data_IF_621180417495
#
_entry.id   IF_621180417495
#
_cell.length_a   1.000
_cell.length_b   1.000
_cell.length_c   1.000
_cell.angle_alpha   90.00
_cell.angle_beta   90.00
_cell.angle_gamma   90.00
#
_symmetry.space_group_name_H-M   'P 1'
#
loop_
_entity.id
_entity.type
_entity.pdbx_description
1 polymer ?
#
# COMPACT_ATOMS: atom_id res chain seq x y z
N UNK A 1 -6.35 2.27 23.24
CA UNK A 1 -7.66 2.62 23.17
C UNK A 1 -7.53 2.63 21.19
N UNK A 2 -8.71 1.54 20.90
CA UNK A 2 -9.41 1.97 19.93
C UNK A 2 -10.60 3.38 19.74
N UNK A 3 -10.58 3.55 18.55
CA UNK A 3 -11.65 4.92 18.53
C UNK A 3 -12.00 4.58 17.24
N UNK A 4 -13.28 4.63 16.87
CA UNK A 4 -14.24 3.86 15.81
C UNK A 4 -14.76 5.74 14.55
N UNK A 5 -14.44 5.58 13.43
CA UNK A 5 -14.79 7.27 13.28
C UNK A 5 -15.65 7.11 11.72
N UNK A 6 -16.79 6.69 12.02
CA UNK A 6 -18.07 6.58 10.74
C UNK A 6 -18.26 7.35 9.63
N UNK A 7 -18.22 7.06 8.82
CA UNK A 7 -18.11 7.91 7.43
C UNK A 7 -17.08 8.95 7.08
N UNK A 8 -15.79 8.40 6.86
CA UNK A 8 -14.60 8.94 6.99
C UNK A 8 -14.01 8.64 6.26
N UNK A 9 -14.00 7.13 6.17
CA UNK A 9 -13.17 6.22 5.13
C UNK A 9 -13.76 6.52 3.61
N UNK A 10 -12.62 7.08 2.45
CA UNK A 10 -13.04 7.80 1.10
C UNK A 10 -13.19 9.08 1.31
N UNK A 11 -13.05 9.56 2.66
CA UNK A 11 -13.24 11.04 2.60
C UNK A 11 -11.95 11.53 3.31
N UNK A 12 -10.73 12.06 2.56
CA UNK A 12 -9.32 12.53 2.44
C UNK A 12 -9.18 14.07 3.35
N UNK A 13 -10.59 14.95 2.83
CA UNK A 13 -11.05 16.04 3.83
C UNK A 13 -11.56 15.89 5.47
N UNK A 14 -12.26 15.21 5.43
CA UNK A 14 -12.55 14.79 6.81
C UNK A 14 -11.43 13.72 7.69
N UNK A 15 -10.91 12.62 7.00
CA UNK A 15 -10.05 12.29 7.89
C UNK A 15 -8.71 12.98 7.48
N UNK A 16 -8.45 14.31 7.42
CA UNK A 16 -7.03 15.27 7.38
C UNK A 16 -7.81 16.59 8.53
N UNK A 17 -9.20 16.82 8.47
CA UNK A 17 -9.18 17.58 9.41
C UNK A 17 -9.50 16.47 11.01
N UNK A 18 -9.29 15.37 11.24
CA UNK A 18 -10.04 14.49 12.15
C UNK A 18 -8.21 14.65 12.38
N UNK A 19 -7.27 14.53 11.94
CA UNK A 19 -5.92 14.24 12.50
C UNK A 19 -4.95 15.80 12.45
N UNK A 20 -5.83 16.73 11.75
CA UNK A 20 -4.89 17.63 11.58
C UNK A 20 -5.45 18.44 13.54
N UNK A 21 -6.41 18.28 13.75
CA UNK A 21 -7.11 18.82 15.50
C UNK A 21 -6.12 18.31 15.81
N UNK A 22 -5.74 17.11 15.71
CA UNK A 22 -4.75 16.10 16.69
C UNK A 22 -3.52 16.67 16.81
N UNK A 23 -2.95 16.91 15.43
CA UNK A 23 -1.51 17.15 15.16
C UNK A 23 -0.76 18.46 15.81
N UNK A 24 -1.57 19.29 15.79
CA UNK A 24 -1.50 20.80 16.58
C UNK A 24 -1.16 20.57 18.67
N UNK A 25 -1.08 19.89 18.64
CA UNK A 25 -1.17 19.28 20.15
C UNK A 25 0.31 18.83 20.76
N UNK A 26 0.58 18.23 19.54
CA UNK A 26 1.92 17.82 19.79
C UNK A 26 2.21 15.95 19.26
N UNK A 27 2.90 15.33 19.75
CA UNK A 27 3.40 13.95 19.24
C UNK A 27 3.58 13.58 17.83
N UNK A 28 4.08 12.49 17.37
CA UNK A 28 3.99 11.69 16.36
C UNK A 28 3.04 11.05 15.95
N UNK A 29 2.54 11.80 14.80
CA UNK A 29 1.04 10.68 14.36
C UNK A 29 1.54 9.49 13.46
N UNK A 30 0.78 8.36 13.10
CA UNK A 30 0.59 7.87 11.55
C UNK A 30 -0.65 7.73 10.68
N UNK A 31 -1.00 7.48 9.77
CA UNK A 31 -1.75 7.78 9.30
C UNK A 31 -1.95 6.62 7.91
N UNK A 32 -2.50 5.83 8.41
CA UNK A 32 -2.37 4.30 7.09
C UNK A 32 -3.40 4.28 6.11
N UNK A 33 -3.09 4.89 4.85
CA UNK A 33 -4.23 4.33 3.54
C UNK A 33 -3.80 2.87 3.18
N UNK A 34 -5.42 2.17 2.79
CA UNK A 34 -5.01 1.48 2.06
C UNK A 34 -3.98 1.48 0.21
N UNK A 35 -4.58 2.27 -0.51
CA UNK A 35 -4.20 2.76 -1.70
C UNK A 35 -3.35 3.81 -1.54
N UNK A 36 -2.68 3.55 -2.96
CA UNK A 36 -1.03 5.38 -2.71
C UNK A 36 -2.24 6.65 -2.75
N UNK A 37 -3.24 6.75 -4.18
CA UNK A 37 -4.22 7.02 -4.30
C UNK A 37 -4.59 7.83 -3.09
N UNK A 38 -5.35 7.07 -2.23
CA UNK A 38 -5.93 7.61 -0.67
C UNK A 38 -4.81 8.62 0.07
N UNK A 39 -3.40 7.54 0.05
CA UNK A 39 -2.43 8.02 1.24
C UNK A 39 -1.95 9.81 0.19
N UNK A 40 -1.93 9.80 -1.15
CA UNK A 40 -1.86 11.05 -1.99
C UNK A 40 -2.83 12.46 -1.29
N UNK A 41 -4.20 12.00 -1.88
CA UNK A 41 -5.16 12.42 -1.25
C UNK A 41 -5.10 13.27 0.55
N UNK A 42 -5.14 12.30 0.99
CA UNK A 42 -5.11 12.53 2.81
C UNK A 42 -3.74 13.75 2.83
N UNK A 43 -3.38 13.20 2.05
CA UNK A 43 -1.78 14.23 2.28
C UNK A 43 -1.47 15.71 1.90
N UNK A 44 -2.27 15.53 0.94
CA UNK A 44 -2.58 17.07 0.19
C UNK A 44 -3.56 17.44 1.49
N UNK A 45 -4.62 17.05 1.48
CA UNK A 45 -5.47 17.82 2.49
C UNK A 45 -5.03 18.36 3.86
N UNK A 46 -3.78 17.33 4.47
CA UNK A 46 -3.37 17.99 5.41
C UNK A 46 -2.12 19.01 5.33
N UNK A 47 -1.53 19.16 4.12
CA UNK A 47 -0.74 20.00 3.61
C UNK A 47 -1.27 21.29 3.74
N UNK A 48 -2.77 21.20 3.58
CA UNK A 48 -3.37 22.83 3.42
C UNK A 48 -3.41 23.08 4.91
N UNK A 49 -4.12 22.60 5.55
CA UNK A 49 -4.39 21.97 7.31
C UNK A 49 -3.58 22.52 8.46
N UNK A 50 -2.88 21.81 7.64
CA UNK A 50 -1.36 22.26 9.08
C UNK A 50 -0.20 22.89 8.62
N UNK A 51 0.16 24.13 9.87
CA UNK A 51 0.94 25.14 9.90
C UNK A 51 2.58 24.42 9.17
N UNK A 52 3.11 24.97 8.52
CA UNK A 52 4.49 24.21 8.32
C UNK A 52 5.71 25.17 8.60
N UNK A 53 5.33 26.23 8.94
CA UNK A 53 6.22 27.09 9.18
C UNK A 53 6.20 27.55 11.11
N UNK A 54 6.96 28.28 11.78
CA UNK A 54 7.07 28.80 12.79
C UNK A 54 6.80 27.97 13.95
N UNK A 55 6.61 27.85 15.44
CA UNK A 55 6.96 27.26 16.50
C UNK A 55 5.57 26.41 16.93
N UNK A 56 4.91 26.14 15.80
CA UNK A 56 3.78 25.73 16.07
C UNK A 56 3.92 24.35 14.29
N UNK A 57 4.75 24.62 14.08
CA UNK A 57 5.21 24.09 12.60
C UNK A 57 4.46 22.23 12.94
N UNK A 58 3.92 21.99 12.32
CA UNK A 58 3.89 20.36 12.15
C UNK A 58 4.50 19.50 10.55
N UNK A 59 5.56 18.70 11.25
CA UNK A 59 6.44 17.99 9.87
C UNK A 59 5.20 17.05 8.82
N UNK A 60 5.36 17.00 7.69
CA UNK A 60 4.06 16.21 6.96
C UNK A 60 5.52 15.20 6.17
N UNK A 61 5.15 13.95 6.06
CA UNK A 61 5.41 12.80 5.52
C UNK A 61 4.90 11.96 4.81
N UNK A 62 5.33 11.69 3.35
CA UNK A 62 4.07 10.71 2.62
C UNK A 62 5.06 9.72 2.24
N UNK A 63 5.02 8.12 2.58
CA UNK A 63 5.39 7.19 2.38
C UNK A 63 4.82 6.08 2.13
N UNK A 64 5.21 5.67 0.35
CA UNK A 64 4.48 4.49 -0.68
C UNK A 64 5.28 3.99 -1.85
N UNK A 65 4.40 2.91 -2.57
CA UNK A 65 5.73 2.36 -3.13
C UNK A 65 5.46 3.43 -4.45
N UNK A 66 4.70 4.33 -5.14
CA UNK A 66 5.07 4.94 -6.35
C UNK A 66 6.02 5.84 -6.40
N UNK A 67 7.35 5.84 -5.52
CA UNK A 67 8.14 6.65 -5.74
C UNK A 67 9.25 5.78 -6.82
N UNK A 68 10.59 7.00 -7.36
CA UNK A 68 11.80 6.25 -8.06
C UNK A 68 12.28 5.57 -6.87
N UNK A 69 12.93 4.43 -7.28
CA UNK A 69 13.63 3.53 -5.84
C UNK A 69 14.55 4.78 -5.32
N UNK A 70 15.33 5.26 -5.54
CA UNK A 70 16.58 6.57 -5.31
C UNK A 70 15.72 7.44 -4.02
N UNK A 71 14.73 8.03 -4.95
CA UNK A 71 13.47 8.77 -3.60
C UNK A 71 12.61 8.27 -2.93
N UNK A 72 12.57 6.27 -3.06
CA UNK A 72 11.98 5.70 -1.80
C UNK A 72 13.04 5.79 -0.85
N UNK A 73 14.06 5.35 -1.26
CA UNK A 73 15.23 5.09 -0.27
C UNK A 73 15.23 6.70 0.84
N UNK A 74 15.28 7.71 0.14
CA UNK A 74 15.64 9.00 0.85
C UNK A 74 14.41 9.37 1.65
N UNK A 75 13.21 8.87 1.45
CA UNK A 75 11.93 9.10 2.07
C UNK A 75 12.31 8.07 3.23
N UNK A 76 12.63 7.15 2.86
CA UNK A 76 12.65 5.65 4.15
C UNK A 76 13.62 6.28 5.09
N UNK A 77 14.90 6.80 4.82
CA UNK A 77 15.99 7.13 5.73
C UNK A 77 15.31 8.27 6.52
N UNK A 78 14.64 9.26 6.15
CA UNK A 78 14.01 10.53 6.52
C UNK A 78 13.08 9.85 7.47
N UNK A 79 11.74 9.28 7.09
CA UNK A 79 10.84 8.26 7.90
C UNK A 79 11.69 7.84 9.00
N UNK A 80 12.83 7.08 9.08
CA UNK A 80 13.74 6.16 10.36
C UNK A 80 14.27 7.29 10.85
N UNK A 81 14.55 8.12 10.35
CA UNK A 81 15.81 9.93 11.37
C UNK A 81 14.28 9.80 12.28
N UNK A 82 13.28 10.27 12.30
CA UNK A 82 11.83 10.66 12.78
C UNK A 82 11.71 9.81 13.93
N UNK A 83 11.15 8.78 13.62
CA UNK A 83 10.18 7.79 14.39
C UNK A 83 10.62 6.70 14.99
N UNK A 84 11.91 5.88 14.43
CA UNK A 84 12.73 4.89 14.98
C UNK A 84 13.24 5.20 16.25
N UNK A 85 13.68 3.62 17.17
CA UNK A 85 14.10 3.24 18.28
C UNK A 85 15.42 4.20 18.62
N UNK A 86 16.54 4.79 17.71
CA UNK A 86 17.70 5.72 18.09
C UNK A 86 17.68 6.96 18.69
N UNK A 87 16.18 7.41 18.41
CA UNK A 87 15.70 8.22 19.86
C UNK A 87 15.33 8.05 20.75
N UNK A 88 15.55 6.89 21.54
CA UNK A 88 16.09 6.37 23.07
C UNK A 88 17.31 6.51 23.37
N UNK A 89 18.17 6.64 22.34
CA UNK A 89 19.44 6.28 22.78
C UNK A 89 19.83 7.20 24.09
N UNK A 90 20.92 6.96 24.84
CA UNK A 90 21.41 8.30 25.77
C UNK A 90 22.28 9.60 24.98
N UNK A 91 21.82 10.13 26.01
CA UNK A 91 22.53 11.89 25.53
C UNK A 91 24.33 11.44 25.03
N UNK A 92 24.19 11.92 24.28
CA UNK A 92 25.94 12.06 24.06
C UNK A 92 26.42 9.96 23.25
N UNK A 93 25.46 9.29 22.62
CA UNK A 93 25.20 8.76 21.82
C UNK A 93 25.48 8.86 20.12
N UNK A 94 26.30 8.89 19.15
CA UNK A 94 26.41 9.69 18.16
C UNK A 94 25.19 9.06 17.07
N UNK A 95 24.82 8.27 17.39
CA UNK A 95 24.02 7.42 16.68
C UNK A 95 22.56 8.44 17.05
N UNK A 96 22.66 8.58 17.64
CA UNK A 96 21.11 9.45 18.55
C UNK A 96 20.28 10.30 17.81
N UNK A 97 19.14 10.10 17.40
CA UNK A 97 18.16 10.83 16.37
C UNK A 97 17.60 11.44 17.18
N UNK A 98 16.89 12.97 16.77
CA UNK A 98 16.07 13.58 17.25
C UNK A 98 14.58 13.45 16.63
N UNK A 99 13.64 12.88 17.91
CA UNK A 99 12.48 13.18 17.64
C UNK A 99 11.65 14.21 17.55
N UNK A 100 11.01 14.07 16.46
CA UNK A 100 10.14 15.69 16.22
C UNK A 100 9.50 15.83 17.66
N UNK A 101 8.65 16.97 17.73
CA UNK A 101 7.77 17.41 18.44
C UNK A 101 6.75 17.28 18.06
N UNK A 102 6.33 17.61 17.06
CA UNK A 102 5.12 17.24 15.79
C UNK A 102 5.41 17.04 15.03
N UNK A 103 4.81 15.66 14.11
CA UNK A 103 5.00 14.94 13.49
C UNK A 103 4.02 14.34 12.74
N UNK A 104 3.94 14.15 11.27
CA UNK A 104 2.81 13.39 10.35
C UNK A 104 3.22 12.45 9.78
N UNK A 105 3.20 10.83 9.78
CA UNK A 105 3.82 10.22 8.22
C UNK A 105 2.53 9.92 8.00
N UNK A 106 2.29 10.17 6.66
CA UNK A 106 0.86 9.81 5.93
C UNK A 106 1.92 8.05 5.05
N UNK A 107 1.23 6.96 5.31
CA UNK A 107 1.86 5.97 4.12
C UNK A 107 0.89 5.00 4.01
N UNK A 108 1.09 4.04 3.38
CA UNK A 108 0.77 3.11 2.60
C UNK A 108 1.29 2.04 3.53
N UNK A 109 0.90 1.10 3.45
CA UNK A 109 1.46 -0.50 3.96
C UNK A 109 2.86 -1.24 4.23
N UNK A 110 3.55 -0.16 3.28
CA UNK A 110 5.33 0.22 3.12
C UNK A 110 5.50 0.21 4.57
N UNK A 111 4.79 0.79 5.44
CA UNK A 111 5.37 0.75 6.74
C UNK A 111 5.05 -0.06 7.99
N UNK A 112 4.49 -1.29 7.97
CA UNK A 112 4.08 -2.29 8.19
C UNK A 112 4.94 -3.69 8.14
N UNK A 113 6.21 -3.34 7.05
CA UNK A 113 6.99 -4.28 6.89
C UNK A 113 8.11 -3.68 7.09
N UNK A 114 8.92 -4.54 8.12
CA UNK A 114 10.50 -4.30 8.49
C UNK A 114 11.06 -2.91 8.69
N UNK A 115 10.31 -2.08 8.93
CA UNK A 115 10.48 -0.95 9.67
C UNK A 115 9.94 -0.83 11.32
N UNK A 116 11.26 -0.41 12.20
CA UNK A 116 11.37 -0.25 13.22
C UNK A 116 10.58 1.50 14.28
N UNK A 117 9.29 1.10 13.46
CA UNK A 117 8.71 2.23 13.67
C UNK A 117 7.82 2.39 15.04
N UNK A 118 7.96 4.56 15.61
CA UNK A 118 7.27 4.34 16.93
C UNK A 118 6.31 5.23 16.64
N UNK A 119 5.12 5.39 17.02
CA UNK A 119 4.12 6.79 17.11
C UNK A 119 3.37 6.65 18.49
N UNK A 120 3.05 7.82 18.71
CA UNK A 120 2.24 8.35 20.08
C UNK A 120 1.10 8.08 19.63
N UNK A 121 0.18 8.47 18.15
CA UNK A 121 -1.04 8.08 17.68
C UNK A 121 -1.09 7.60 16.53
N UNK A 122 -2.36 6.96 16.20
CA UNK A 122 -2.16 5.98 15.00
C UNK A 122 -3.72 6.04 14.02
N UNK A 123 -3.98 6.75 12.80
CA UNK A 123 -5.14 6.87 12.64
C UNK A 123 -4.85 5.88 11.13
N UNK A 124 -6.34 5.09 11.38
CA UNK A 124 -5.91 3.56 9.47
C UNK A 124 -7.36 3.70 8.88
N UNK A 125 -7.64 3.60 7.57
CA UNK A 125 -8.48 3.36 7.23
C UNK A 125 -8.35 2.00 7.51
N UNK A 126 -10.11 1.30 7.44
CA UNK A 126 -10.26 -0.18 7.80
C UNK A 126 -9.25 -1.16 6.89
N UNK A 127 -9.10 -2.26 7.78
CA UNK A 127 -8.42 -3.51 7.53
C UNK A 127 -8.89 -4.81 7.81
N UNK A 128 -8.16 -5.79 7.58
CA UNK A 128 -8.72 -6.77 8.44
C UNK A 128 -7.63 -7.04 9.62
N UNK A 129 -8.20 -7.79 10.84
CA UNK A 129 -8.13 -7.51 11.99
C UNK A 129 -6.29 -7.95 12.06
N UNK A 130 -5.77 -8.25 11.60
CA UNK A 130 -4.40 -9.29 11.63
C UNK A 130 -3.50 -7.81 11.21
N UNK A 131 -4.32 -7.29 10.13
CA UNK A 131 -3.13 -5.98 9.58
C UNK A 131 -3.50 -4.85 10.49
N UNK A 132 -4.83 -4.78 10.88
CA UNK A 132 -5.07 -3.59 12.04
C UNK A 132 -3.98 -4.05 13.47
N UNK A 133 -3.73 -5.09 13.86
CA UNK A 133 -2.82 -5.41 14.94
C UNK A 133 -1.47 -5.61 15.07
N UNK A 134 -0.98 -5.91 13.63
CA UNK A 134 0.34 -5.41 13.05
C UNK A 134 0.64 -4.21 13.15
N UNK A 135 -0.03 -2.92 12.45
CA UNK A 135 -0.17 -1.64 12.49
C UNK A 135 -0.26 -0.92 13.61
N UNK A 136 -1.30 -1.45 14.86
CA UNK A 136 -1.10 -1.20 16.54
C UNK A 136 0.11 -1.32 17.04
N UNK A 137 1.39 -2.65 16.13
CA UNK A 137 2.61 -2.79 16.89
C UNK A 137 3.63 -1.63 16.60
N UNK A 138 2.94 -0.77 15.93
CA UNK A 138 4.20 0.58 15.54
C UNK A 138 3.29 1.75 17.01
N UNK A 139 2.26 1.80 17.44
CA UNK A 139 2.12 2.66 18.81
C UNK A 139 2.61 2.56 19.36
N UNK A 140 3.30 3.43 20.25
CA UNK A 140 4.01 2.94 21.39
C UNK A 140 4.76 2.10 21.77
N UNK A 141 5.56 1.64 20.26
CA UNK A 141 6.47 0.90 20.38
C UNK A 141 7.68 0.86 21.38
N UNK A 142 8.49 1.53 21.23
CA UNK A 142 9.47 1.91 22.27
C UNK A 142 8.97 2.59 23.62
N UNK A 143 9.73 1.82 24.52
CA UNK A 143 9.51 2.73 26.07
C UNK A 143 9.91 4.37 26.23
N UNK A 144 9.18 5.16 26.38
CA UNK A 144 9.46 6.80 26.57
C UNK A 144 8.74 6.96 28.02
N UNK A 145 9.74 7.65 28.64
CA UNK A 145 9.16 8.54 29.88
C UNK A 145 8.32 9.61 29.81
N UNK A 146 8.48 10.36 28.40
CA UNK A 146 7.05 11.06 28.19
C UNK A 146 6.62 10.47 26.67
N UNK A 147 5.21 10.68 27.32
CA UNK A 147 4.44 10.48 25.83
C UNK A 147 3.24 11.60 25.58
N UNK A 148 3.19 11.97 24.48
CA UNK A 148 1.73 12.79 24.39
C UNK A 148 0.96 11.84 24.56
N UNK A 149 -0.12 11.73 25.54
CA UNK A 149 -1.38 10.74 25.69
C UNK A 149 -1.34 9.33 25.97
N UNK A 150 -2.25 8.66 26.15
CA UNK A 150 -2.12 7.40 25.93
C UNK A 150 -2.19 6.88 24.32
N UNK A 151 -2.06 5.63 24.26
CA UNK A 151 -1.97 4.61 23.04
C UNK A 151 -3.27 4.82 22.37
N UNK A 152 -3.73 5.39 21.40
CA UNK A 152 -4.87 5.37 20.72
C UNK A 152 -5.20 5.10 19.09
N UNK A 153 -6.17 4.85 18.88
CA UNK A 153 -5.73 3.86 17.39
C UNK A 153 -7.33 4.08 16.89
N UNK A 154 -7.45 4.83 16.03
CA UNK A 154 -7.84 5.49 15.38
C UNK A 154 -8.33 4.29 13.54
N UNK A 155 -9.49 3.83 13.81
CA UNK A 155 -10.10 3.18 12.43
C UNK A 155 -11.52 4.13 11.74
N UNK A 156 -11.17 4.48 10.57
CA UNK A 156 -12.27 5.17 9.19
C UNK A 156 -12.61 3.55 8.85
N UNK A 157 -13.96 3.84 9.22
CA UNK A 157 -15.63 3.05 8.57
C UNK A 157 -16.56 3.94 7.73
N UNK A 158 -16.49 3.12 6.69
CA UNK A 158 -17.55 3.96 6.37
C UNK A 158 -19.02 4.36 6.42
N UNK A 159 -19.75 4.89 5.92
CA UNK A 159 -20.90 5.21 6.67
C UNK A 159 -21.89 3.92 7.44
N UNK A 160 -22.48 3.79 8.31
CA UNK A 160 -23.56 3.12 8.83
C UNK A 160 -24.37 2.59 8.21
N UNK A 161 -25.19 3.63 7.56
CA UNK A 161 -26.32 4.07 6.16
C UNK A 161 -25.71 2.95 5.37
N UNK A 162 -24.64 3.25 5.01
CA UNK A 162 -23.81 3.18 3.39
C UNK A 162 -22.51 2.02 3.65
N UNK A 163 -22.86 0.61 3.83
CA UNK A 163 -20.91 -0.22 4.37
C UNK A 163 -20.54 0.21 2.80
N UNK A 164 -20.28 1.00 2.28
CA UNK A 164 -19.27 0.51 0.66
C UNK A 164 -17.58 1.08 1.45
N UNK A 165 -17.20 0.07 0.93
CA UNK A 165 -15.41 0.31 1.23
C UNK A 165 -14.59 0.95 0.40
N UNK A 166 -15.54 1.48 -0.67
CA UNK A 166 -14.63 2.25 -1.03
C UNK A 166 -13.66 1.54 -2.09
N UNK A 167 -12.38 2.32 -2.40
CA UNK A 167 -11.13 1.58 -3.30
C UNK A 167 -10.68 0.60 -2.39
N UNK A 168 -10.92 0.29 -0.39
CA UNK A 168 -10.76 -0.26 -0.03
C UNK A 168 -10.93 -1.85 -0.34
N UNK A 169 -12.29 -2.06 -0.92
CA UNK A 169 -12.72 -3.29 -1.13
C UNK A 169 -11.99 -4.22 -2.27
N UNK A 170 -10.93 -3.11 -3.32
CA UNK A 170 -10.16 -3.88 -4.37
C UNK A 170 -8.90 -4.33 -3.55
N UNK A 171 -8.77 -4.15 -2.33
CA UNK A 171 -7.61 -3.96 -1.72
C UNK A 171 -8.01 -5.61 -0.53
N UNK A 172 -9.03 -5.40 -0.13
CA UNK A 172 -9.25 -6.55 0.77
C UNK A 172 -11.22 -7.46 0.57
N UNK A 173 -11.18 -8.12 0.89
CA UNK A 173 -12.32 -8.79 0.64
C UNK A 173 -13.48 -8.30 1.01
N UNK A 174 -14.89 -7.43 1.06
CA UNK A 174 -15.54 -6.99 1.85
C UNK A 174 -16.13 -7.61 3.06
N UNK A 175 -16.12 -9.16 2.70
CA UNK A 175 -16.65 -9.90 3.86
C UNK A 175 -15.68 -9.89 5.31
N UNK A 176 -14.19 -10.02 5.19
CA UNK A 176 -13.22 -9.68 6.12
C UNK A 176 -13.55 -8.83 7.14
N UNK A 177 -13.81 -7.22 5.85
CA UNK A 177 -14.06 -6.15 6.50
C UNK A 177 -15.04 -6.00 7.50
N UNK A 178 -16.24 -6.75 7.30
CA UNK A 178 -17.46 -6.35 7.73
C UNK A 178 -16.91 -6.95 9.33
N UNK A 179 -16.50 -8.63 8.89
CA UNK A 179 -16.14 -9.45 10.19
C UNK A 179 -15.64 -8.45 11.22
N UNK A 180 -14.14 -7.75 10.59
CA UNK A 180 -13.37 -7.00 11.26
C UNK A 180 -13.83 -6.07 11.86
N UNK A 181 -15.26 -5.34 11.08
CA UNK A 181 -15.95 -4.38 12.01
C UNK A 181 -16.88 -4.68 13.00
N UNK A 182 -17.54 -6.27 12.60
CA UNK A 182 -18.62 -6.82 13.45
C UNK A 182 -17.40 -7.40 15.43
N UNK A 183 -16.33 -7.74 14.79
CA UNK A 183 -15.03 -7.78 16.44
C UNK A 183 -14.84 -6.86 17.08
N UNK A 184 -14.99 -5.48 16.47
CA UNK A 184 -14.38 -4.61 16.86
C UNK A 184 -15.96 -3.17 17.74
N UNK A 185 -16.70 -3.54 16.93
CA UNK A 185 -18.08 -2.62 17.23
C UNK A 185 -18.43 -3.08 18.57
N UNK A 186 -18.26 -4.17 19.65
CA UNK A 186 -19.04 -4.53 20.08
C UNK A 186 -19.07 -3.60 21.79
N UNK A 187 -18.69 -2.16 21.74
CA UNK A 187 -18.64 -1.29 23.03
C UNK A 187 -19.22 0.36 22.48
N UNK A 188 -19.65 0.20 21.45
CA UNK A 188 -20.31 1.81 20.78
C UNK A 188 -18.62 2.53 20.24
N UNK A 189 -18.97 3.72 20.42
CA UNK A 189 -17.46 4.36 19.54
C UNK A 189 -15.97 4.47 19.96
N UNK A 190 -15.94 3.38 21.28
CA UNK A 190 -14.42 3.55 21.76
C UNK A 190 -14.67 1.94 22.30
N UNK A 191 -13.31 0.77 22.39
CA UNK A 191 -13.14 0.34 22.87
C UNK A 191 -11.47 -0.46 23.27
N UNK A 192 -11.60 -0.69 24.36
CA UNK A 192 -10.22 -1.15 25.08
C UNK A 192 -9.57 -2.52 24.39
N UNK A 193 -8.40 -2.44 24.29
CA UNK A 193 -8.06 -3.57 23.41
C UNK A 193 -6.62 -4.00 24.56
N UNK A 194 -6.75 -4.93 25.42
CA UNK A 194 -5.23 -5.24 26.29
C UNK A 194 -4.44 -6.49 25.45
N UNK A 195 -3.38 -6.03 24.59
CA UNK A 195 -1.92 -6.74 23.93
C UNK A 195 -1.23 -7.27 24.78
N UNK A 196 -0.86 -8.48 24.68
CA UNK A 196 -0.98 -9.02 24.03
C UNK A 196 -2.07 -9.81 23.66
N UNK A 197 -2.56 -10.45 24.95
CA UNK A 197 -3.63 -11.15 25.12
C UNK A 197 -4.80 -11.53 24.45
N UNK A 198 -5.78 -10.32 24.31
CA UNK A 198 -6.79 -10.43 23.35
C UNK A 198 -6.33 -10.53 21.33
N UNK A 199 -4.69 -10.52 20.96
CA UNK A 199 -4.79 -10.96 19.84
C UNK A 199 -5.16 -12.26 19.21
N UNK A 200 -5.12 -13.40 19.68
CA UNK A 200 -5.33 -14.55 19.13
C UNK A 200 -6.90 -14.64 19.04
N UNK A 201 -7.47 -13.85 19.80
CA UNK A 201 -9.15 -14.20 20.12
C UNK A 201 -9.79 -13.22 19.15
N UNK A 202 -9.05 -11.91 18.80
CA UNK A 202 -9.79 -10.90 17.96
C UNK A 202 -9.50 -11.40 16.33
N UNK A 203 -8.13 -12.01 16.39
CA UNK A 203 -7.78 -13.39 15.00
C UNK A 203 -9.16 -14.57 14.55
N UNK A 204 -9.26 -15.27 15.62
CA UNK A 204 -10.14 -15.79 15.38
C UNK A 204 -11.14 -15.80 15.13
N UNK A 205 -11.99 -14.86 15.79
CA UNK A 205 -13.45 -13.82 15.61
C UNK A 205 -13.52 -13.43 14.56
N UNK A 206 -12.70 -13.18 13.41
CA UNK A 206 -12.43 -12.82 11.85
C UNK A 206 -12.98 -14.05 10.91
N UNK A 207 -11.80 -14.59 11.77
CA UNK A 207 -11.50 -15.62 10.22
C UNK A 207 -12.08 -16.85 10.67
N UNK A 208 -12.97 -17.47 12.17
CA UNK A 208 -13.22 -18.68 12.03
C UNK A 208 -14.81 -18.40 11.59
N UNK A 209 -15.56 -19.89 11.47
CA UNK A 209 -16.60 -19.71 10.38
C UNK A 209 -17.99 -19.65 11.56
N UNK A 210 -17.75 -19.73 12.74
CA UNK A 210 -18.26 -19.39 14.00
C UNK A 210 -19.41 -17.43 13.95
N UNK A 211 -20.44 -18.10 13.74
CA UNK A 211 -21.44 -16.89 14.47
C UNK A 211 -21.22 -15.87 15.22
N UNK A 212 -20.41 -14.72 15.00
CA UNK A 212 -20.16 -13.69 16.59
C UNK A 212 -21.57 -13.66 17.20
N UNK A 213 -21.38 -13.19 18.55
CA UNK A 213 -22.46 -12.69 19.21
C UNK A 213 -23.21 -11.52 18.01
N UNK A 214 -24.59 -11.43 18.34
CA UNK A 214 -25.88 -10.19 18.09
C UNK A 214 -25.66 -9.44 18.84
N UNK A 215 -24.22 -8.89 18.80
CA UNK A 215 -24.21 -7.28 19.54
C UNK A 215 -25.38 -6.68 18.42
N UNK A 216 -25.59 -5.18 19.28
CA UNK A 216 -26.17 -4.37 18.00
C UNK A 216 -25.10 -3.91 17.16
N UNK A 217 -25.40 -5.18 15.82
CA UNK A 217 -24.58 -4.67 14.82
C UNK A 217 -24.42 -3.55 13.51
N UNK A 218 -23.85 -2.95 12.96
CA UNK A 218 -23.95 -2.09 12.34
C UNK A 218 -24.34 -2.95 11.27
N UNK A 219 -24.11 -3.74 10.88
CA UNK A 219 -24.14 -4.74 9.95
C UNK A 219 -25.53 -5.77 9.64
N UNK A 220 -26.10 -5.22 9.01
CA UNK A 220 -27.37 -6.24 8.66
C UNK A 220 -26.91 -8.05 8.01
N UNK A 221 -27.51 -8.41 8.93
CA UNK A 221 -27.23 -10.85 8.56
C UNK A 221 -27.54 -10.71 7.17
N UNK A 222 -28.40 -9.70 6.74
CA UNK A 222 -28.35 -10.16 4.98
C UNK A 222 -27.17 -9.91 4.04
N UNK A 223 -26.47 -9.09 4.47
CA UNK A 223 -24.98 -8.33 4.09
C UNK A 223 -24.54 -9.29 3.89
N UNK A 224 -24.00 -9.32 5.58
CA UNK A 224 -23.09 -10.14 6.06
C UNK A 224 -22.91 -11.89 4.82
N UNK A 225 -24.38 -12.54 5.08
CA UNK A 225 -24.44 -13.40 3.92
C UNK A 225 -24.07 -13.41 2.78
N UNK A 226 -24.51 -12.55 1.98
CA UNK A 226 -23.95 -12.20 0.25
C UNK A 226 -22.83 -11.86 0.61
N UNK A 227 -21.83 -11.19 1.33
CA UNK A 227 -20.61 -11.21 1.05
C UNK A 227 -19.84 -12.60 1.45
N UNK A 228 -20.22 -13.20 3.16
CA UNK A 228 -19.83 -14.62 2.95
C UNK A 228 -19.90 -15.22 1.31
N UNK A 229 -21.38 -15.62 0.42
CA UNK A 229 -21.03 -16.23 -0.40
C UNK A 229 -20.42 -15.51 -1.35
N UNK A 230 -20.06 -14.87 -1.81
CA UNK A 230 -18.91 -14.02 -2.58
C UNK A 230 -17.90 -14.33 -2.30
N UNK A 231 -17.19 -14.12 -0.80
CA UNK A 231 -16.17 -14.82 -0.44
C UNK A 231 -15.79 -15.96 -1.01
N UNK A 232 -16.68 -17.19 -0.53
CA UNK A 232 -16.38 -18.63 -0.44
C UNK A 232 -16.17 -18.81 -2.29
N UNK A 233 -17.36 -18.39 -3.06
CA UNK A 233 -17.07 -18.21 -4.45
C UNK A 233 -15.90 -17.78 -5.14
N UNK A 234 -15.14 -16.76 -4.56
CA UNK A 234 -14.27 -15.97 -5.37
C UNK A 234 -12.46 -17.05 -4.52
N UNK A 235 -12.98 -18.11 -3.42
CA UNK A 235 -11.72 -18.50 -3.04
C UNK A 235 -11.51 -19.44 -3.62
N UNK A 236 -13.08 -20.44 -4.20
CA UNK A 236 -12.79 -21.52 -4.81
C UNK A 236 -12.36 -21.66 -5.76
N UNK A 237 -12.76 -19.94 -7.08
CA UNK A 237 -12.33 -19.62 -8.17
C UNK A 237 -11.14 -19.64 -8.24
N UNK A 238 -10.20 -18.90 -7.20
CA UNK A 238 -8.89 -18.79 -7.00
C UNK A 238 -7.91 -20.17 -6.87
N UNK A 239 -8.65 -21.19 -6.18
CA UNK A 239 -7.68 -22.16 -5.57
C UNK A 239 -7.93 -23.34 -7.02
N UNK A 240 -9.12 -22.81 -8.20
CA UNK A 240 -9.40 -23.82 -8.70
C UNK A 240 -8.24 -23.31 -9.74
N UNK A 241 -7.78 -21.86 -10.15
CA UNK A 241 -6.89 -21.27 -10.98
C UNK A 241 -5.71 -21.86 -10.46
N UNK A 242 -5.08 -21.97 -8.92
CA UNK A 242 -3.88 -22.17 -8.12
C UNK A 242 -3.60 -23.72 -8.71
N UNK A 243 -4.48 -24.50 -8.80
CA UNK A 243 -3.95 -26.03 -9.26
C UNK A 243 -3.06 -25.70 -10.65
N UNK A 244 -3.42 -24.62 -11.75
CA UNK A 244 -2.43 -24.94 -13.45
C UNK A 244 -1.44 -24.73 -12.85
N UNK A 245 -1.09 -23.95 -11.72
CA UNK A 245 0.26 -23.55 -11.39
C UNK A 245 1.08 -24.42 -10.04
N UNK A 246 0.58 -24.80 -9.33
CA UNK A 246 0.91 -25.82 -8.18
C UNK A 246 1.91 -26.87 -8.96
N UNK A 247 2.91 -27.14 -8.37
CA UNK A 247 3.68 -28.14 -8.09
C UNK A 247 2.78 -29.13 -7.91
N UNK A 248 2.64 -30.65 -8.15
CA UNK A 248 2.23 -31.50 -7.88
C UNK A 248 2.01 -31.98 -6.43
N UNK A 249 1.67 -32.44 -5.38
CA UNK A 249 2.36 -33.26 -4.42
C UNK A 249 3.09 -34.15 -4.03
N UNK A 250 3.75 -34.39 -2.95
CA UNK A 250 5.03 -35.53 -3.21
C UNK A 250 4.31 -36.45 -3.10
N UNK A 251 4.41 -37.44 -3.74
CA UNK A 251 4.65 -38.40 -3.93
C UNK A 251 5.59 -39.77 -3.47
N UNK A 252 5.58 -40.96 -2.84
CA UNK A 252 6.39 -41.28 -2.11
C UNK A 252 7.27 -42.40 -3.24
N UNK A 253 6.22 -42.71 -4.44
CA UNK A 253 6.25 -43.83 -5.41
C UNK A 253 7.15 -43.19 -7.09
N UNK A 254 7.30 -41.82 -6.93
CA UNK A 254 7.63 -40.88 -7.76
C UNK A 254 9.26 -40.51 -7.52
N UNK A 255 10.37 -40.82 -7.56
CA UNK A 255 11.80 -40.60 -7.15
C UNK A 255 12.38 -39.63 -8.25
N UNK A 256 11.47 -39.07 -9.11
CA UNK A 256 11.59 -38.36 -10.04
C UNK A 256 11.42 -37.05 -10.70
N UNK A 257 11.72 -35.97 -10.03
CA UNK A 257 11.19 -34.55 -10.77
C UNK A 257 10.74 -34.59 -12.12
N UNK A 258 11.29 -35.08 -12.92
CA UNK A 258 10.92 -35.37 -14.62
C UNK A 258 9.15 -35.98 -14.49
N UNK A 259 9.07 -36.99 -13.88
CA UNK A 259 7.92 -38.12 -14.21
C UNK A 259 6.91 -37.54 -14.33
N UNK A 260 6.74 -36.25 -13.70
CA UNK A 260 5.42 -35.16 -13.94
C UNK A 260 5.08 -33.73 -14.37
N UNK A 261 6.70 -33.73 -14.86
CA UNK A 261 6.77 -32.06 -15.23
C UNK A 261 7.27 -31.30 -16.42
N UNK A 262 7.54 -32.97 -17.73
CA UNK A 262 7.91 -32.67 -19.01
C UNK A 262 6.91 -32.32 -20.46
N UNK A 263 5.39 -32.36 -19.94
CA UNK A 263 4.82 -32.07 -21.49
C UNK A 263 3.86 -30.87 -21.45
N UNK A 264 4.11 -30.20 -19.88
CA UNK A 264 3.02 -28.84 -19.67
C UNK A 264 3.65 -27.68 -19.06
N UNK A 265 4.77 -27.90 -18.07
CA UNK A 265 5.09 -26.79 -17.67
C UNK A 265 6.76 -26.62 -18.16
N UNK A 266 7.33 -26.58 -19.74
CA UNK A 266 8.80 -26.23 -20.28
C UNK A 266 8.39 -26.24 -21.49
N UNK A 267 7.07 -25.86 -21.90
CA UNK A 267 7.11 -25.71 -23.15
C UNK A 267 8.16 -24.44 -23.63
N UNK A 268 8.87 -23.86 -24.12
CA UNK A 268 9.68 -22.77 -24.27
C UNK A 268 9.29 -22.79 -25.68
N UNK A 269 8.76 -22.78 -26.49
CA UNK A 269 8.30 -22.28 -27.82
C UNK A 269 6.50 -21.68 -27.49
N UNK A 270 6.45 -20.64 -26.76
CA UNK A 270 5.69 -19.27 -27.82
C UNK A 270 5.66 -18.15 -27.30
N UNK A 271 5.75 -16.92 -27.46
CA UNK A 271 5.86 -15.67 -27.03
C UNK A 271 5.41 -14.98 -25.83
N UNK A 272 4.95 -16.01 -25.18
CA UNK A 272 4.14 -15.60 -23.78
C UNK A 272 4.99 -16.50 -22.47
N UNK A 273 6.14 -17.39 -22.38
CA UNK A 273 6.67 -17.68 -21.83
C UNK A 273 7.25 -16.99 -20.38
N UNK A 274 7.59 -15.48 -20.64
CA UNK A 274 8.10 -15.34 -19.81
C UNK A 274 7.06 -14.40 -18.29
N UNK A 275 5.56 -14.82 -18.69
CA UNK A 275 4.94 -14.50 -17.79
C UNK A 275 4.17 -16.34 -17.52
N UNK A 276 4.47 -17.25 -17.86
CA UNK A 276 3.67 -18.48 -17.36
C UNK A 276 4.69 -18.70 -16.07
N UNK A 277 6.03 -18.83 -15.80
CA UNK A 277 6.44 -18.94 -14.68
C UNK A 277 6.80 -17.59 -13.59
N UNK A 278 6.28 -16.94 -13.64
CA UNK A 278 5.71 -15.57 -12.96
C UNK A 278 4.73 -16.10 -11.49
N UNK A 279 5.32 -17.20 -10.68
CA UNK A 279 3.90 -17.95 -10.23
C UNK A 279 3.13 -16.99 -9.59
N UNK A 280 2.11 -16.99 -10.19
CA UNK A 280 0.60 -16.50 -9.90
C UNK A 280 0.40 -16.57 -8.33
N UNK A 281 1.23 -15.98 -7.43
CA UNK A 281 0.30 -16.06 -5.90
C UNK A 281 -0.56 -14.95 -5.27
N UNK A 282 -0.99 -13.92 -5.90
CA UNK A 282 -1.79 -13.24 -6.09
C UNK A 282 -2.96 -13.07 -7.61
N UNK A 283 -3.94 -13.03 -7.42
CA UNK A 283 -5.06 -12.57 -8.63
C UNK A 283 -4.93 -11.31 -7.98
N UNK A 284 -5.18 -10.54 -9.27
CA UNK A 284 -5.55 -9.27 -8.99
C UNK A 284 -4.24 -8.10 -8.74
N UNK A 285 -4.77 -6.97 -9.33
CA UNK A 285 -3.68 -5.86 -9.46
C UNK A 285 -2.25 -6.75 -9.79
N UNK A 286 -2.08 -6.62 -11.51
CA UNK A 286 -0.91 -6.62 -12.14
C UNK A 286 0.03 -5.22 -11.98
N UNK A 287 1.22 -5.26 -10.93
CA UNK A 287 2.40 -4.35 -10.85
C UNK A 287 3.17 -4.28 -12.17
N UNK A 288 3.58 -3.35 -13.16
CA UNK A 288 4.44 -3.45 -14.12
C UNK A 288 5.71 -2.46 -13.51
N UNK A 289 7.00 -2.74 -13.41
CA UNK A 289 7.79 -2.24 -13.23
C UNK A 289 8.34 -1.51 -14.32
N UNK A 290 8.19 -0.09 -13.99
CA UNK A 290 8.62 1.02 -15.25
C UNK A 290 9.87 1.69 -15.00
N UNK A 291 11.01 1.90 -15.93
CA UNK A 291 12.07 2.67 -16.19
C UNK A 291 11.71 4.36 -16.19
N UNK A 292 11.84 5.12 -15.37
CA UNK A 292 11.75 6.62 -16.02
C UNK A 292 12.91 7.32 -16.30
N UNK A 293 12.54 7.71 -17.87
CA UNK A 293 13.86 8.22 -18.47
C UNK A 293 13.32 9.84 -18.74
N UNK A 294 13.78 10.50 -18.27
CA UNK A 294 13.69 11.98 -18.51
C UNK A 294 14.19 12.46 -20.30
N UNK A 295 13.34 12.32 -20.86
CA UNK A 295 13.49 13.09 -22.31
C UNK A 295 14.59 12.06 -23.27
N UNK A 296 15.79 12.26 -23.34
CA UNK A 296 16.52 10.94 -24.13
C UNK A 296 17.41 10.29 -22.96
N UNK A 297 17.09 9.91 -21.62
CA UNK A 297 18.19 9.57 -21.08
C UNK A 297 17.90 8.01 -21.32
N UNK A 298 19.05 6.79 -21.01
CA UNK A 298 19.40 5.82 -21.57
C UNK A 298 19.34 5.65 -22.62
N UNK A 299 18.86 6.12 -23.96
CA UNK A 299 18.36 6.27 -25.14
C UNK A 299 19.40 4.96 -25.82
N UNK A 300 21.03 5.32 -25.39
CA UNK A 300 21.72 4.72 -26.52
C UNK A 300 21.94 3.06 -25.63
N UNK A 301 21.80 3.24 -24.58
CA UNK A 301 21.97 1.58 -23.83
C UNK A 301 20.69 0.81 -23.81
N UNK A 302 19.29 1.61 -24.21
CA UNK A 302 17.72 1.01 -23.99
C UNK A 302 18.15 0.57 -25.61
N UNK A 303 18.75 1.49 -26.93
CA UNK A 303 18.96 0.63 -27.77
C UNK A 303 19.72 -0.54 -28.29
N UNK A 304 20.55 -0.62 -27.31
CA UNK A 304 21.77 -1.89 -27.74
C UNK A 304 20.77 -3.20 -27.21
N UNK A 305 21.68 -3.98 -27.94
CA UNK A 305 21.39 -5.55 -27.75
C UNK A 305 21.72 -6.56 -26.03
N UNK A 306 23.04 -5.77 -25.43
CA UNK A 306 23.73 -5.87 -24.05
C UNK A 306 23.49 -5.04 -23.23
N UNK A 307 23.27 -5.34 -21.96
CA UNK A 307 23.57 -4.64 -21.03
C UNK A 307 24.60 -3.62 -20.60
N UNK A 308 24.39 -2.59 -20.22
CA UNK A 308 25.63 -1.32 -20.09
C UNK A 308 26.34 -1.46 -18.97
N UNK A 309 27.27 -1.01 -18.40
CA UNK A 309 28.38 -0.97 -17.57
C UNK A 309 27.56 -1.10 -15.96
N UNK A 310 27.89 -1.69 -15.19
CA UNK A 310 27.01 -2.17 -13.99
C UNK A 310 26.80 -0.63 -13.50
N UNK A 311 27.40 0.44 -13.39
CA UNK A 311 27.06 1.60 -13.17
C UNK A 311 25.50 2.44 -14.02
N UNK A 312 25.81 2.07 -14.93
CA UNK A 312 24.46 2.65 -15.78
C UNK A 312 23.54 1.45 -15.38
N UNK A 313 23.41 0.56 -15.04
CA UNK A 313 22.45 -0.57 -14.75
C UNK A 313 21.72 0.05 -13.39
N UNK A 314 22.57 0.20 -12.86
CA UNK A 314 22.78 0.82 -10.79
C UNK A 314 21.64 2.14 -11.16
N UNK A 315 21.96 2.68 -11.90
CA UNK A 315 21.68 4.01 -12.50
C UNK A 315 20.22 4.00 -12.67
N UNK A 316 19.72 3.42 -14.05
CA UNK A 316 18.71 2.78 -14.77
C UNK A 316 17.51 2.05 -13.36
N UNK A 317 18.02 1.11 -12.57
CA UNK A 317 17.38 0.64 -11.39
C UNK A 317 16.80 1.51 -10.05
N UNK A 318 17.92 2.62 -9.80
CA UNK A 318 17.47 4.07 -9.09
C UNK A 318 16.17 4.35 -9.90
N UNK A 319 16.09 4.37 -10.78
CA UNK A 319 15.03 5.39 -11.87
C UNK A 319 13.56 4.30 -12.18
N UNK A 320 13.92 3.46 -11.68
CA UNK A 320 12.27 2.00 -11.41
C UNK A 320 11.59 2.77 -10.79
N UNK A 321 9.81 2.49 -10.45
CA UNK A 321 8.60 2.31 -10.05
C UNK A 321 8.41 1.22 -10.51
N UNK A 322 7.19 1.17 -9.46
CA UNK A 322 5.95 -0.11 -9.61
C UNK A 322 4.81 0.58 -9.85
N UNK A 323 4.31 0.40 -10.64
CA UNK A 323 2.46 1.22 -11.23
C UNK A 323 1.87 -0.13 -11.62
N UNK A 324 0.25 0.44 -11.40
CA UNK A 324 -0.90 -0.72 -12.08
C UNK A 324 -0.41 -0.36 -13.43
N UNK A 325 -0.69 -2.30 -14.00
CA UNK A 325 -0.94 -2.30 -15.37
C UNK A 325 -1.75 -1.69 -16.13
N UNK A 326 -2.88 -1.32 -15.31
CA UNK A 326 -4.09 -0.69 -16.23
C UNK A 326 -3.57 0.85 -16.77
N UNK A 327 -2.46 1.51 -15.63
CA UNK A 327 -2.22 3.00 -16.49
C UNK A 327 -1.76 2.71 -17.69
N UNK A 328 -1.30 1.63 -18.30
CA UNK A 328 -0.83 1.65 -19.55
C UNK A 328 -1.58 0.95 -20.54
N UNK A 329 -2.48 0.17 -19.86
CA UNK A 329 -3.30 -0.02 -21.06
C UNK A 329 -4.54 0.29 -21.93
N UNK A 330 -4.41 0.15 -23.23
CA UNK A 330 -4.99 1.07 -24.36
C UNK A 330 -4.97 2.65 -24.17
N UNK A 331 -3.49 3.11 -23.77
CA UNK A 331 -3.16 4.01 -23.99
C UNK A 331 -2.05 4.65 -25.34
N UNK A 332 -2.50 5.52 -25.47
CA UNK A 332 -1.92 6.25 -26.98
C UNK A 332 -1.03 7.76 -26.66
N UNK A 333 -0.18 7.80 -26.95
CA UNK A 333 0.80 9.04 -27.15
C UNK A 333 0.33 10.11 -27.21
N UNK A 334 0.01 11.34 -26.53
CA UNK A 334 -0.30 12.32 -27.65
C UNK A 334 1.13 13.01 -28.74
N UNK A 335 0.71 14.03 -29.59
CA UNK A 335 1.64 14.54 -30.12
C UNK A 335 2.88 14.91 -29.66
N UNK A 336 4.15 14.35 -29.70
CA UNK A 336 5.15 15.10 -28.78
C UNK A 336 5.63 14.40 -27.86
N UNK A 337 4.71 13.13 -27.48
CA UNK A 337 5.03 12.26 -26.37
C UNK A 337 5.69 10.98 -27.09
N UNK A 338 6.54 10.06 -26.68
CA UNK A 338 7.16 8.48 -26.86
C UNK A 338 5.93 7.35 -26.38
N UNK A 339 5.72 6.95 -27.29
CA UNK A 339 4.79 5.61 -26.39
C UNK A 339 6.04 4.56 -25.59
N UNK A 340 5.11 4.18 -24.56
CA UNK A 340 5.43 3.29 -23.48
C UNK A 340 5.93 1.97 -24.40
N UNK A 341 7.28 1.31 -24.01
CA UNK A 341 7.56 -0.03 -25.06
C UNK A 341 8.24 -0.06 -23.78
N UNK A 342 8.31 -1.46 -24.00
CA UNK A 342 8.70 -2.99 -23.49
C UNK A 342 10.40 -2.67 -23.10
N UNK A 343 11.23 -2.53 -22.20
CA UNK A 343 12.74 -2.30 -22.51
C UNK A 343 13.07 -3.61 -23.29
N UNK A 344 14.70 -4.19 -23.46
CA UNK A 344 15.28 -4.50 -24.31
C UNK A 344 15.51 -5.74 -23.56
N UNK A 345 15.69 -6.91 -24.23
CA UNK A 345 15.42 -8.47 -23.36
C UNK A 345 16.44 -8.75 -22.36
N UNK A 346 17.56 -8.16 -22.57
CA UNK A 346 18.38 -8.11 -20.69
C UNK A 346 17.78 -7.39 -19.71
N UNK A 347 16.86 -6.50 -20.04
CA UNK A 347 15.99 -6.00 -18.52
C UNK A 347 14.62 -6.61 -19.19
N UNK A 348 14.31 -7.72 -18.55
CA UNK A 348 13.08 -8.08 -19.13
C UNK A 348 11.92 -8.10 -18.06
N UNK A 349 10.70 -8.19 -18.02
CA UNK A 349 9.49 -7.39 -17.44
C UNK A 349 9.49 -5.81 -16.89
N UNK A 350 10.31 -4.83 -17.52
CA UNK A 350 10.27 -3.92 -17.60
C UNK A 350 9.71 -2.81 -18.74
N UNK A 351 9.23 -1.64 -18.82
CA UNK A 351 8.54 -0.74 -19.52
C UNK A 351 9.69 0.19 -19.20
N UNK A 352 9.68 0.76 -20.79
CA UNK A 352 10.51 2.49 -20.54
C UNK A 352 9.27 3.50 -20.77
N UNK A 353 9.28 4.24 -20.30
CA UNK A 353 8.39 5.09 -19.45
C UNK A 353 9.30 6.51 -20.09
N UNK A 354 9.31 7.53 -21.11
CA UNK A 354 9.67 8.80 -20.96
C UNK A 354 8.83 9.99 -20.57
N UNK A 355 9.63 10.66 -19.99
CA UNK A 355 8.64 11.62 -19.68
C UNK A 355 9.48 13.39 -19.57
N UNK A 356 8.79 14.07 -19.76
CA UNK A 356 9.44 15.60 -20.30
C UNK A 356 9.02 16.20 -19.25
N UNK A 357 9.89 17.14 -18.63
CA UNK A 357 9.45 18.06 -17.17
C UNK A 357 8.97 17.18 -16.18
N UNK A 358 9.36 15.60 -16.44
CA UNK A 358 8.83 15.10 -15.27
C UNK A 358 7.13 14.33 -15.59
N UNK A 359 6.42 14.81 -17.17
CA UNK A 359 5.17 15.00 -17.66
C UNK A 359 5.13 13.58 -18.76
N UNK A 360 4.18 12.55 -18.63
CA UNK A 360 3.95 12.17 -19.80
C UNK A 360 2.39 12.15 -19.97
N UNK A 361 1.91 12.41 -21.35
CA UNK A 361 0.71 12.59 -21.97
C UNK A 361 0.32 11.62 -23.11
N UNK A 362 -0.67 10.95 -22.82
CA UNK A 362 -1.48 10.32 -23.93
C UNK A 362 -2.89 10.55 -23.69
N UNK A 363 -3.65 9.14 -24.88
CA UNK A 363 -5.55 9.15 -24.53
C UNK A 363 -5.49 7.38 -24.57
N UNK A 364 -6.61 7.54 -23.95
CA UNK A 364 -7.37 6.34 -23.48
C UNK A 364 -7.92 5.78 -24.80
N UNK A 365 -8.26 4.52 -25.47
CA UNK A 365 -8.38 4.00 -25.62
C UNK A 365 -10.52 4.92 -26.48
N UNK A 366 -10.96 5.10 -25.12
CA UNK A 366 -11.72 6.20 -25.36
C UNK A 366 -11.68 7.42 -25.41
N UNK A 367 -9.93 8.08 -26.00
CA UNK A 367 -10.18 9.31 -26.79
C UNK A 367 -10.19 10.48 -25.03
N UNK A 368 -10.07 9.60 -24.55
CA UNK A 368 -9.72 10.49 -23.20
C UNK A 368 -8.15 11.08 -22.68
N UNK A 369 -8.37 12.02 -22.49
CA UNK A 369 -6.51 12.89 -22.01
C UNK A 369 -6.19 11.77 -21.01
N UNK A 370 -5.12 11.62 -20.83
CA UNK A 370 -3.96 10.81 -20.02
C UNK A 370 -3.22 11.45 -19.68
N UNK A 371 -2.55 11.20 -18.20
CA UNK A 371 -1.70 12.62 -17.71
C UNK A 371 -0.73 11.45 -16.99
N UNK A 372 0.44 10.87 -16.91
CA UNK A 372 1.35 10.19 -15.64
C UNK A 372 2.11 11.36 -15.30
N UNK A 373 2.34 11.87 -14.08
CA UNK A 373 3.11 12.62 -13.52
C UNK A 373 4.27 12.55 -12.37
N UNK A 374 5.54 12.91 -12.70
CA UNK A 374 6.76 12.18 -11.61
C UNK A 374 6.93 13.42 -10.98
N UNK A 375 6.34 13.33 -9.78
CA UNK A 375 5.72 14.66 -8.70
C UNK A 375 6.56 14.36 -7.71
N UNK A 376 7.56 15.28 -7.23
CA UNK A 376 8.54 15.32 -6.27
C UNK A 376 8.08 15.05 -5.11
N UNK A 377 6.90 15.32 -4.62
CA UNK A 377 6.56 15.52 -3.34
C UNK A 377 5.54 13.83 -3.59
N UNK A 378 4.67 13.94 -4.39
CA UNK A 378 3.60 12.85 -3.90
C UNK A 378 3.94 11.01 -5.10
N UNK A 379 5.58 11.32 -5.79
CA UNK A 379 5.79 10.61 -6.75
C UNK A 379 4.53 10.43 -7.83
N UNK A 380 4.46 9.69 -8.30
CA UNK A 380 3.82 8.76 -9.07
C UNK A 380 2.34 8.99 -9.25
N UNK A 381 1.48 9.83 -9.87
CA UNK A 381 0.41 10.24 -10.12
C UNK A 381 -0.17 10.15 -11.32
N UNK A 382 -1.47 9.61 -11.43
CA UNK A 382 -2.27 9.15 -12.92
C UNK A 382 -3.29 9.90 -12.99
N UNK A 383 -3.77 10.77 -13.52
CA UNK A 383 -4.57 12.10 -14.14
C UNK A 383 -5.27 11.04 -15.70
N UNK A 384 -6.48 10.86 -15.33
CA UNK A 384 -7.74 10.54 -16.47
C UNK A 384 -8.63 11.64 -15.89
N UNK A 385 -9.16 12.34 -16.68
CA UNK A 385 -10.30 13.36 -16.98
C UNK A 385 -11.67 12.53 -16.88
N UNK A 386 -12.07 12.16 -15.91
CA UNK A 386 -13.55 12.00 -15.71
C UNK A 386 -14.80 12.81 -16.41
N UNK A 387 -15.39 12.70 -17.48
CA UNK A 387 -15.89 13.76 -18.03
C UNK A 387 -17.28 13.65 -17.54
#
# INVERSE_FOLDING_TARGET
TVRHHFGLLDDPEGVAQCVATRAREGGCIAVIANTVDSAQRIYQALERLLPRDGPEAVELLLFHARFPAWRRQEIEEAVLERFDARSTLPEGDPRRTVRPARAVLVATQVIEQSLDLDFDEMYTEAAPIDLLLQRAGRLHRHFRPERVGPATFHIFWPSPENLDFGPTKNVYHPYILLRTLQALAGAGDSMEIRLPDQIRALIEAVYSEDPLPQADLPVAAEVLRSAREHWHRQIQEEADEALRYLVPEPDPSLFCLAAKSTERLWDEADEGADRYLAAKTRLGDYTVRVLLAEGDAFAAELAGRRPPRREVLQAMHLQMVSIPAWWLSGVEPEPGFQPVVPAPGWLPGVRVLRVQGGLWRGRSSEGRPVVIENHPVYGLVYHREEG
#
